data_IF_410596101653
#
_entry.id   IF_410596101653
#
_cell.length_a   1.000
_cell.length_b   1.000
_cell.length_c   1.000
_cell.angle_alpha   90.00
_cell.angle_beta   90.00
_cell.angle_gamma   90.00
#
_symmetry.space_group_name_H-M   'P 1'
#
loop_
_entity.id
_entity.type
_entity.pdbx_description
1 polymer ?
#
# COMPACT_ATOMS: atom_id res chain seq x y z
N UNK A 1 -22.62 33.47 44.06
CA UNK A 1 -24.26 32.84 43.22
C UNK A 1 -24.31 34.38 42.46
N UNK A 2 -23.74 33.74 41.07
CA UNK A 2 -24.16 35.13 40.28
C UNK A 2 -25.37 34.26 39.25
N UNK A 3 -26.42 34.68 39.49
CA UNK A 3 -27.84 34.46 38.11
C UNK A 3 -27.53 34.52 36.93
N UNK A 4 -27.26 33.52 35.80
CA UNK A 4 -27.57 33.58 34.90
C UNK A 4 -28.87 33.95 34.00
N UNK A 5 -28.80 35.51 33.41
CA UNK A 5 -29.63 35.80 32.97
C UNK A 5 -30.25 35.48 31.28
N UNK A 6 -31.16 35.12 31.40
CA UNK A 6 -31.66 34.19 30.09
C UNK A 6 -31.89 35.08 28.58
N UNK A 7 -31.27 34.75 27.68
CA UNK A 7 -31.16 35.11 26.40
C UNK A 7 -32.76 34.86 26.12
N UNK A 8 -33.54 35.92 25.45
CA UNK A 8 -34.90 36.05 24.88
C UNK A 8 -36.39 35.29 25.26
N UNK A 9 -37.32 35.80 26.06
CA UNK A 9 -38.21 35.46 26.59
C UNK A 9 -39.30 36.10 25.39
N UNK A 10 -39.86 34.80 24.22
CA UNK A 10 -40.90 35.22 23.27
C UNK A 10 -42.11 34.48 23.99
N UNK A 11 -42.98 34.78 24.08
CA UNK A 11 -44.30 34.79 24.25
C UNK A 11 -44.97 33.16 23.29
N UNK A 12 -45.35 32.14 23.72
CA UNK A 12 -45.35 30.58 23.06
C UNK A 12 -47.43 30.44 23.05
N UNK A 13 -47.88 30.18 22.14
CA UNK A 13 -49.15 30.34 22.47
C UNK A 13 -49.46 28.82 22.77
N UNK A 14 -50.73 28.70 23.23
CA UNK A 14 -51.31 27.52 24.36
C UNK A 14 -51.39 26.15 23.28
N UNK A 15 -51.17 26.37 21.88
CA UNK A 15 -51.40 24.86 21.50
C UNK A 15 -49.93 24.15 21.23
N UNK A 16 -48.91 25.07 21.41
CA UNK A 16 -47.42 24.62 21.10
C UNK A 16 -46.94 23.53 21.66
N UNK A 17 -46.68 22.45 21.22
CA UNK A 17 -45.94 21.23 21.70
C UNK A 17 -44.56 21.60 21.72
N UNK A 18 -44.35 21.74 23.18
CA UNK A 18 -42.50 21.61 23.53
C UNK A 18 -42.02 20.56 23.47
N UNK A 19 -40.60 20.59 22.58
CA UNK A 19 -40.02 19.40 22.49
C UNK A 19 -39.00 19.75 22.82
N UNK A 20 -38.47 19.29 24.14
CA UNK A 20 -37.49 19.14 24.94
C UNK A 20 -36.30 18.60 24.30
N UNK A 21 -35.22 19.65 23.58
CA UNK A 21 -34.05 18.85 22.84
C UNK A 21 -32.72 19.32 24.25
N UNK A 22 -32.71 18.00 24.32
CA UNK A 22 -31.37 17.90 25.04
C UNK A 22 -29.79 18.15 24.06
N UNK A 23 -29.69 19.48 24.26
CA UNK A 23 -28.08 19.57 23.98
C UNK A 23 -26.90 19.28 24.53
N UNK A 24 -26.93 17.87 24.19
CA UNK A 24 -25.54 17.36 25.20
C UNK A 24 -24.17 18.25 24.24
N UNK A 25 -23.53 19.00 25.13
CA UNK A 25 -22.13 19.55 24.90
C UNK A 25 -21.16 18.38 23.69
N UNK A 26 -20.72 18.49 22.76
CA UNK A 26 -19.97 17.54 22.08
C UNK A 26 -18.39 18.30 22.22
N UNK A 27 -17.47 17.07 22.70
CA UNK A 27 -16.09 17.40 22.53
C UNK A 27 -15.40 16.73 21.36
N UNK A 28 -14.40 17.66 20.79
CA UNK A 28 -13.29 17.36 19.77
C UNK A 28 -12.40 16.23 20.07
N UNK A 29 -12.65 14.97 19.32
CA UNK A 29 -11.80 14.29 19.20
C UNK A 29 -10.61 14.10 17.71
N UNK A 30 -9.36 14.09 18.25
CA UNK A 30 -8.27 14.26 17.25
C UNK A 30 -7.77 12.89 17.44
N UNK A 31 -7.44 12.45 16.99
CA UNK A 31 -6.07 11.74 16.35
C UNK A 31 -4.67 12.09 15.71
N UNK A 32 -4.02 12.29 16.21
CA UNK A 32 -2.60 12.62 15.54
C UNK A 32 -1.79 11.61 14.90
N UNK A 33 -1.19 11.61 14.01
CA UNK A 33 0.05 10.49 13.64
C UNK A 33 1.38 11.29 13.23
N UNK A 34 2.21 10.72 13.73
CA UNK A 34 3.64 10.39 13.24
C UNK A 34 3.86 9.52 13.01
N UNK A 35 4.01 9.43 11.69
CA UNK A 35 4.35 7.85 11.30
C UNK A 35 6.18 8.33 10.38
N UNK A 36 7.02 9.61 11.18
CA UNK A 36 8.16 9.85 10.30
C UNK A 36 8.98 8.94 10.32
N UNK A 37 8.82 7.67 11.71
CA UNK A 37 9.90 6.84 11.62
C UNK A 37 9.80 5.73 10.34
N UNK A 38 9.13 6.02 9.63
CA UNK A 38 9.00 5.01 8.34
C UNK A 38 8.65 5.99 6.90
N UNK A 39 8.17 6.02 7.11
CA UNK A 39 7.10 7.04 5.77
C UNK A 39 6.07 8.09 6.86
N UNK A 40 6.71 9.37 6.36
CA UNK A 40 5.74 10.78 7.08
C UNK A 40 4.47 10.88 6.42
N UNK A 41 4.24 10.28 5.40
CA UNK A 41 2.95 10.82 4.24
C UNK A 41 2.02 8.94 4.56
N UNK A 42 2.53 8.57 4.95
CA UNK A 42 1.90 7.07 4.90
C UNK A 42 0.27 7.20 4.84
N UNK A 43 -0.30 6.52 3.16
CA UNK A 43 -1.58 6.60 3.12
C UNK A 43 -2.37 5.68 4.10
N UNK A 44 -2.27 5.89 5.57
CA UNK A 44 -3.11 4.47 6.09
C UNK A 44 -4.55 4.92 6.66
N UNK A 45 -5.17 3.71 6.01
CA UNK A 45 -6.72 3.65 5.84
C UNK A 45 -6.87 3.68 7.19
N UNK A 46 -8.61 3.79 7.99
CA UNK A 46 -8.53 4.02 8.99
C UNK A 46 -10.81 4.34 8.79
N UNK A 47 -11.05 3.38 10.31
CA UNK A 47 -12.33 3.40 10.34
C UNK A 47 -12.55 4.17 11.98
N UNK A 48 -13.27 4.73 12.12
CA UNK A 48 -13.56 5.12 13.77
C UNK A 48 -14.86 4.75 14.15
N UNK A 49 -15.19 4.69 15.24
CA UNK A 49 -16.51 3.89 15.96
C UNK A 49 -16.84 5.04 17.11
N UNK A 50 -18.29 5.21 17.49
CA UNK A 50 -18.77 6.33 18.92
C UNK A 50 -19.50 4.99 19.26
N UNK A 51 -19.40 4.63 20.53
CA UNK A 51 -20.35 3.47 21.27
C UNK A 51 -20.67 2.37 20.79
N UNK A 52 -19.90 1.41 19.93
CA UNK A 52 -19.73 0.51 19.22
C UNK A 52 -20.19 0.66 17.68
N UNK A 53 -20.86 1.77 17.13
CA UNK A 53 -21.51 2.31 15.96
C UNK A 53 -20.24 2.70 14.88
N UNK A 54 -19.84 1.85 14.49
CA UNK A 54 -18.78 3.01 13.17
C UNK A 54 -19.33 3.31 12.56
N UNK A 55 -18.89 4.53 12.12
CA UNK A 55 -18.90 5.73 11.67
C UNK A 55 -18.65 5.74 9.94
N UNK A 56 -19.68 4.77 9.18
CA UNK A 56 -19.91 4.77 7.83
C UNK A 56 -20.26 5.86 6.91
N UNK A 57 -19.93 6.95 7.71
CA UNK A 57 -21.04 7.87 6.65
C UNK A 57 -20.39 8.28 4.84
N UNK A 58 -19.20 7.96 4.81
CA UNK A 58 -18.33 8.29 3.67
C UNK A 58 -18.37 7.20 2.68
N UNK A 59 -18.82 7.33 1.76
CA UNK A 59 -19.14 6.40 0.99
C UNK A 59 -17.42 6.03 0.40
N UNK A 60 -16.57 6.77 0.61
CA UNK A 60 -14.97 6.02 0.83
C UNK A 60 -14.15 5.62 1.84
N UNK A 61 -13.52 4.32 1.52
CA UNK A 61 -12.49 3.99 2.53
C UNK A 61 -11.87 5.54 3.08
N UNK A 62 -11.44 5.91 4.38
CA UNK A 62 -10.86 7.08 5.10
C UNK A 62 -9.50 6.88 5.00
N UNK A 63 -8.72 7.41 4.31
CA UNK A 63 -7.37 7.49 4.71
C UNK A 63 -6.63 8.86 5.09
N UNK A 64 -5.47 8.60 5.59
CA UNK A 64 -4.60 9.40 6.04
C UNK A 64 -4.09 9.83 4.79
N UNK A 65 -3.68 11.50 4.80
CA UNK A 65 -2.64 11.91 3.59
C UNK A 65 -1.58 12.77 3.90
N UNK A 66 -0.42 13.07 3.20
CA UNK A 66 0.49 14.00 3.71
C UNK A 66 0.54 15.15 4.09
N UNK A 67 -0.78 15.72 3.22
CA UNK A 67 -1.59 16.65 4.41
C UNK A 67 -2.53 17.10 5.51
N UNK A 68 -2.79 15.98 5.44
CA UNK A 68 -4.26 15.34 6.46
C UNK A 68 -3.54 14.21 7.23
N UNK A 69 -2.99 14.54 8.73
CA UNK A 69 -2.11 13.67 9.65
C UNK A 69 -2.91 13.34 10.74
N UNK A 70 -4.16 13.84 10.80
CA UNK A 70 -5.07 14.00 11.91
C UNK A 70 -6.45 12.99 11.52
N UNK A 71 -7.18 12.49 12.46
CA UNK A 71 -8.77 11.89 12.23
C UNK A 71 -9.49 12.80 13.40
N UNK A 72 -10.56 13.92 12.90
CA UNK A 72 -11.57 14.54 13.72
C UNK A 72 -12.68 14.31 13.83
N UNK A 73 -13.17 13.97 15.03
CA UNK A 73 -14.66 13.45 15.17
C UNK A 73 -15.33 14.33 16.22
N UNK A 74 -16.67 14.24 16.14
CA UNK A 74 -17.45 14.45 17.58
C UNK A 74 -18.51 13.98 18.48
N UNK A 75 -18.02 13.29 19.67
CA UNK A 75 -18.76 12.87 20.43
C UNK A 75 -19.24 13.56 21.57
N UNK A 76 -19.81 12.57 22.41
CA UNK A 76 -20.72 13.14 23.75
C UNK A 76 -19.67 13.29 24.78
N UNK A 77 -19.51 13.79 25.76
CA UNK A 77 -19.24 13.27 27.24
C UNK A 77 -19.60 12.04 27.91
N UNK A 78 -18.70 11.01 27.98
CA UNK A 78 -19.03 9.51 28.25
C UNK A 78 -19.44 8.99 26.80
N UNK A 79 -19.35 9.25 26.04
CA UNK A 79 -19.31 8.37 24.67
C UNK A 79 -17.61 7.19 25.03
N UNK A 80 -18.11 6.06 24.15
CA UNK A 80 -16.71 5.94 24.29
C UNK A 80 -16.49 5.52 22.59
N UNK A 81 -15.30 6.09 22.27
CA UNK A 81 -14.68 6.32 20.55
C UNK A 81 -13.48 5.63 20.69
N UNK A 82 -13.87 4.98 19.58
CA UNK A 82 -12.60 3.55 19.30
C UNK A 82 -11.94 3.52 17.92
N UNK A 83 -10.80 3.24 17.27
CA UNK A 83 -10.01 3.39 16.29
C UNK A 83 -10.25 2.36 15.88
N UNK A 84 -9.73 1.73 14.42
CA UNK A 84 -9.74 0.89 13.87
C UNK A 84 -8.49 1.45 12.59
N UNK A 85 -7.45 0.47 12.03
CA UNK A 85 -6.50 1.06 11.18
C UNK A 85 -6.32 0.10 10.46
N UNK A 86 -5.28 0.26 9.07
CA UNK A 86 -4.88 -0.94 8.21
C UNK A 86 -5.93 -1.95 7.39
N UNK A 87 -5.69 -3.12 7.70
CA UNK A 87 -6.77 -4.26 7.17
C UNK A 87 -7.62 -4.32 7.95
N UNK A 88 -8.00 -3.80 9.68
CA UNK A 88 -8.87 -4.08 10.26
C UNK A 88 -10.30 -3.02 10.27
N UNK A 89 -9.77 -2.11 8.80
CA UNK A 89 -11.02 -1.35 8.56
C UNK A 89 -11.94 -2.22 8.05
N UNK A 90 -11.77 -3.68 7.20
CA UNK A 90 -12.32 -4.61 6.23
C UNK A 90 -13.75 -4.80 7.80
N UNK A 91 -15.04 -4.90 6.86
CA UNK A 91 -15.75 -4.65 7.81
C UNK A 91 -16.20 -6.34 8.67
N UNK A 92 -15.69 -7.48 7.43
CA UNK A 92 -15.67 -8.44 8.04
C UNK A 92 -14.70 -8.89 8.92
N UNK A 93 -13.67 -8.50 8.78
CA UNK A 93 -11.83 -8.63 9.62
C UNK A 93 -11.89 -7.78 11.06
N UNK A 94 -12.88 -6.69 11.11
CA UNK A 94 -12.90 -5.96 12.10
C UNK A 94 -13.17 -6.46 13.81
N UNK A 95 -12.06 -6.71 14.11
CA UNK A 95 -12.07 -7.55 15.56
C UNK A 95 -11.88 -6.35 16.51
N UNK A 96 -11.01 -5.90 16.88
CA UNK A 96 -10.95 -5.44 18.13
C UNK A 96 -10.07 -3.77 17.67
N UNK A 97 -10.72 -2.97 18.38
CA UNK A 97 -9.88 -1.18 18.02
C UNK A 97 -8.37 -1.15 18.70
N UNK A 98 -7.60 -0.56 17.79
CA UNK A 98 -6.01 -0.44 18.30
C UNK A 98 -6.34 0.82 19.34
N UNK A 99 -7.09 1.51 19.65
CA UNK A 99 -7.43 2.66 20.30
C UNK A 99 -8.11 2.59 20.32
N UNK A 100 -8.87 2.81 22.08
CA UNK A 100 -10.31 3.40 22.21
C UNK A 100 -9.87 4.32 23.91
N UNK A 101 -10.84 5.29 23.98
CA UNK A 101 -10.86 6.08 25.47
C UNK A 101 -12.75 6.02 25.29
N UNK A 102 -12.66 6.84 26.56
CA UNK A 102 -14.00 7.51 27.16
C UNK A 102 -13.87 8.81 26.85
N UNK A 103 -14.49 9.79 26.44
CA UNK A 103 -14.76 10.86 26.37
C UNK A 103 -14.88 11.86 27.38
N UNK A 104 -13.85 12.78 28.28
CA UNK A 104 -14.54 13.49 29.43
C UNK A 104 -14.97 14.66 29.29
N UNK A 105 -14.84 15.34 30.12
CA UNK A 105 -15.35 16.71 29.99
C UNK A 105 -14.73 17.70 29.35
N UNK A 106 -13.43 17.22 28.37
CA UNK A 106 -12.54 18.26 27.66
C UNK A 106 -13.03 17.68 26.61
N UNK A 107 -12.37 18.32 25.40
CA UNK A 107 -11.50 18.35 24.11
C UNK A 107 -10.31 17.28 24.07
N UNK A 108 -10.27 16.41 23.45
CA UNK A 108 -9.48 15.36 23.89
C UNK A 108 -8.16 15.09 22.21
N UNK A 109 -7.22 14.76 22.31
CA UNK A 109 -5.65 15.01 21.61
C UNK A 109 -5.13 13.63 21.46
N UNK A 110 -5.06 12.80 20.70
CA UNK A 110 -4.58 11.76 21.07
C UNK A 110 -2.91 11.33 20.09
N UNK A 111 -1.69 11.58 20.60
CA UNK A 111 -0.44 11.50 19.64
C UNK A 111 -0.31 10.41 19.73
N UNK A 112 -0.20 9.60 18.09
CA UNK A 112 0.39 8.34 18.11
C UNK A 112 1.33 8.65 17.19
N UNK A 113 2.68 8.11 17.92
CA UNK A 113 4.16 7.78 17.61
C UNK A 113 4.67 6.19 16.91
N UNK A 114 4.90 6.30 15.55
CA UNK A 114 5.01 5.34 15.34
C UNK A 114 6.73 4.77 16.05
N UNK A 115 6.48 4.17 16.11
CA UNK A 115 8.42 3.40 16.42
C UNK A 115 8.96 1.97 16.05
N UNK A 116 10.26 2.26 15.22
CA UNK A 116 10.80 1.00 15.18
C UNK A 116 11.64 0.32 15.81
N UNK A 117 12.08 -1.16 15.88
CA UNK A 117 12.63 -1.78 17.10
C UNK A 117 11.78 -2.55 17.66
N UNK A 118 12.08 -3.89 18.30
CA UNK A 118 11.69 -4.89 19.13
C UNK A 118 11.31 -4.33 20.54
N UNK A 119 10.29 -3.46 20.42
CA UNK A 119 9.35 -3.19 21.59
C UNK A 119 9.15 -3.77 22.51
N UNK A 120 8.66 -4.84 22.41
CA UNK A 120 7.42 -5.79 22.98
C UNK A 120 5.96 -5.38 23.91
N UNK A 121 5.68 -4.76 22.32
CA UNK A 121 3.78 -4.44 22.99
C UNK A 121 3.43 -5.85 22.90
N UNK A 122 2.53 -6.10 24.14
CA UNK A 122 1.17 -7.44 23.95
C UNK A 122 0.35 -6.68 23.39
N UNK A 123 -0.19 -5.29 23.87
CA UNK A 123 -1.25 -4.80 23.17
C UNK A 123 -1.39 -3.25 23.04
N UNK A 124 -1.82 -2.66 22.30
CA UNK A 124 -2.02 -1.15 21.89
C UNK A 124 -2.71 -0.56 23.18
N UNK A 125 -2.11 0.59 23.89
CA UNK A 125 -2.84 0.82 24.83
C UNK A 125 -2.78 2.75 24.85
N UNK A 126 -3.53 3.56 24.90
CA UNK A 126 -4.12 4.89 25.16
C UNK A 126 -3.14 4.63 26.85
N UNK A 127 -2.02 5.50 26.53
CA UNK A 127 -1.59 6.34 27.93
C UNK A 127 -2.32 6.94 28.82
N UNK A 128 -1.89 7.49 29.92
CA UNK A 128 -2.81 8.51 30.82
C UNK A 128 -2.74 9.84 30.25
N UNK A 129 -3.80 10.89 30.32
CA UNK A 129 -3.84 12.23 29.84
C UNK A 129 -3.11 12.82 30.90
N UNK A 130 -2.35 13.85 30.22
CA UNK A 130 -2.24 14.95 30.91
C UNK A 130 -2.91 16.00 29.88
N UNK A 131 -4.00 17.01 30.75
CA UNK A 131 -4.76 17.97 31.02
C UNK A 131 -4.26 19.23 30.50
N UNK A 132 -4.27 20.23 29.45
CA UNK A 132 -3.70 21.34 28.82
C UNK A 132 -4.57 22.22 28.62
N UNK A 133 -4.42 23.70 28.81
CA UNK A 133 -5.04 24.59 28.74
C UNK A 133 -4.79 25.28 26.94
N UNK A 134 -5.62 25.17 26.11
CA UNK A 134 -5.66 25.61 24.97
C UNK A 134 -6.61 26.92 24.99
N UNK A 135 -6.21 28.14 25.44
CA UNK A 135 -7.02 29.36 25.38
C UNK A 135 -7.72 29.10 26.53
N UNK A 136 -9.10 28.99 26.34
CA UNK A 136 -10.67 29.42 27.23
C UNK A 136 -10.83 27.73 27.09
N UNK A 137 -10.35 27.13 26.67
CA UNK A 137 -10.73 25.30 26.45
C UNK A 137 -9.64 24.58 26.96
N UNK A 138 -10.24 23.91 27.91
CA UNK A 138 -9.13 22.27 28.49
C UNK A 138 -9.06 21.68 27.24
N UNK A 139 -8.17 20.84 27.50
CA UNK A 139 -7.92 19.50 26.06
C UNK A 139 -6.98 18.48 27.13
N UNK A 140 -7.72 17.42 26.94
CA UNK A 140 -6.77 16.20 27.13
C UNK A 140 -6.12 15.64 26.17
N UNK A 141 -4.44 15.54 26.70
CA UNK A 141 -3.38 14.92 25.73
C UNK A 141 -3.59 13.44 26.57
N UNK A 142 -3.26 12.57 25.37
CA UNK A 142 -2.83 11.52 25.64
C UNK A 142 -1.57 10.97 24.23
N UNK A 143 -0.74 10.27 24.99
CA UNK A 143 0.15 9.65 24.02
C UNK A 143 0.33 7.49 23.73
N UNK A 144 0.39 7.47 22.74
CA UNK A 144 0.22 6.36 21.67
C UNK A 144 1.17 6.12 20.85
N UNK A 145 1.62 4.04 21.22
CA UNK A 145 2.26 3.84 20.86
C UNK A 145 2.42 3.09 19.41
N UNK A 146 2.69 3.18 17.71
CA UNK A 146 2.25 2.01 16.69
C UNK A 146 3.66 1.43 16.79
N UNK A 147 3.68 0.50 17.13
CA UNK A 147 4.94 -0.37 16.74
C UNK A 147 5.17 -1.61 15.84
N UNK A 148 5.91 -2.33 15.47
CA UNK A 148 5.96 -3.30 14.67
C UNK A 148 4.74 -4.50 15.58
N UNK A 149 4.83 -4.94 16.78
CA UNK A 149 3.90 -5.89 17.54
C UNK A 149 2.50 -5.16 17.28
N UNK A 150 2.07 -3.76 17.59
CA UNK A 150 0.91 -3.57 17.05
C UNK A 150 0.39 -3.65 15.74
N UNK A 151 1.46 -3.00 14.88
CA UNK A 151 0.75 -3.70 13.08
C UNK A 151 0.53 -5.30 12.94
N UNK A 152 1.53 -5.87 13.81
CA UNK A 152 1.22 -6.97 13.87
C UNK A 152 -0.38 -7.36 14.66
N UNK A 153 -0.74 -6.83 15.91
CA UNK A 153 -2.25 -7.06 16.28
C UNK A 153 -3.36 -6.76 15.22
N UNK A 154 -2.96 -5.46 14.58
CA UNK A 154 -3.70 -4.92 13.62
C UNK A 154 -4.14 -5.65 12.09
N UNK A 155 -3.28 -6.30 11.75
CA UNK A 155 -3.46 -7.06 11.06
C UNK A 155 -3.88 -8.21 10.46
N UNK A 156 -4.91 -8.30 9.43
CA UNK A 156 -5.70 -9.76 9.91
C UNK A 156 -4.61 -10.65 9.35
N UNK A 157 -4.98 -11.93 10.40
CA UNK A 157 -4.52 -13.27 10.17
C UNK A 157 -5.74 -14.11 9.65
N UNK A 158 -5.37 -14.60 8.24
CA UNK A 158 -6.28 -15.35 6.93
C UNK A 158 -6.26 -16.37 7.94
N UNK A 159 -7.58 -16.92 7.76
CA UNK A 159 -7.48 -18.74 8.39
C UNK A 159 -7.73 -19.20 7.27
N UNK A 160 -7.17 -20.89 6.69
CA UNK A 160 -7.60 -21.78 5.91
C UNK A 160 -8.65 -21.72 5.05
N UNK A 161 -9.56 -21.55 6.04
CA UNK A 161 -11.16 -21.49 5.61
C UNK A 161 -11.46 -20.09 4.91
N UNK A 162 -11.36 -18.92 5.08
CA UNK A 162 -10.61 -17.88 4.71
C UNK A 162 -10.57 -17.92 3.79
N UNK A 163 -9.61 -17.96 3.60
CA UNK A 163 -8.79 -18.24 2.26
C UNK A 163 -9.73 -19.25 1.02
N UNK A 164 -9.80 -19.91 1.65
CA UNK A 164 -11.03 -20.46 0.58
C UNK A 164 -12.38 -20.21 -0.19
N UNK A 165 -12.98 -19.20 0.82
CA UNK A 165 -13.84 -19.01 0.79
C UNK A 165 -14.01 -17.16 -0.51
N UNK A 166 -12.48 -16.57 0.42
CA UNK A 166 -12.24 -15.36 -0.71
C UNK A 166 -11.81 -15.91 -2.21
N UNK A 167 -11.24 -17.05 -2.53
CA UNK A 167 -10.68 -17.57 -3.63
C UNK A 167 -12.07 -17.81 -5.20
N UNK A 168 -11.57 -16.89 -5.98
CA UNK A 168 -12.99 -17.29 -7.55
C UNK A 168 -13.22 -18.40 -7.46
N UNK A 169 -14.49 -18.92 -7.60
CA UNK A 169 -15.05 -20.40 -8.01
C UNK A 169 -13.97 -20.48 -9.35
N UNK A 170 -13.26 -19.71 -10.22
CA UNK A 170 -12.83 -20.17 -11.19
C UNK A 170 -11.40 -20.53 -11.05
N UNK A 171 -10.79 -20.11 -9.51
CA UNK A 171 -9.34 -20.43 -9.09
C UNK A 171 -9.28 -22.01 -9.94
N UNK A 172 -7.71 -22.13 -10.46
CA UNK A 172 -7.13 -23.41 -10.88
C UNK A 172 -7.37 -24.51 -9.60
N UNK A 173 -7.82 -25.77 -9.27
CA UNK A 173 -8.01 -26.24 -8.17
C UNK A 173 -6.36 -26.41 -7.58
N UNK A 174 -5.30 -26.72 -8.70
CA UNK A 174 -4.31 -27.14 -8.32
C UNK A 174 -3.28 -25.60 -7.32
N UNK A 175 -4.26 -24.34 -7.78
CA UNK A 175 -3.89 -23.04 -7.17
C UNK A 175 -4.53 -22.71 -5.88
N UNK A 176 -5.74 -23.27 -5.48
CA UNK A 176 -6.62 -23.23 -4.98
C UNK A 176 -6.37 -24.30 -3.66
N UNK A 177 -5.71 -25.34 -3.98
CA UNK A 177 -5.02 -26.04 -3.13
C UNK A 177 -3.93 -25.78 -2.27
N UNK A 178 -2.52 -25.08 -2.80
CA UNK A 178 -1.24 -24.64 -2.89
C UNK A 178 -1.79 -23.65 -2.02
N UNK A 179 -2.46 -22.51 -1.92
CA UNK A 179 -3.23 -21.12 -1.73
C UNK A 179 -3.40 -21.57 0.13
N UNK A 180 -4.87 -22.74 0.22
CA UNK A 180 -5.03 -22.71 1.31
C UNK A 180 -4.02 -23.78 1.94
N UNK A 181 -2.86 -24.36 1.38
CA UNK A 181 -1.82 -25.01 2.22
C UNK A 181 -1.06 -24.24 2.89
N UNK A 182 -0.87 -22.27 2.02
CA UNK A 182 -0.32 -21.44 3.17
C UNK A 182 -0.52 -20.92 4.46
N UNK A 183 -2.26 -20.96 3.72
CA UNK A 183 -3.02 -20.33 5.33
C UNK A 183 -3.38 -21.68 6.86
N UNK A 184 -2.88 -22.76 6.31
CA UNK A 184 -2.91 -23.84 7.42
C UNK A 184 -1.61 -24.35 7.82
N UNK A 185 -0.65 -23.56 7.08
CA UNK A 185 0.67 -23.83 7.72
C UNK A 185 2.12 -24.67 6.43
N UNK A 186 2.40 -24.41 6.26
CA UNK A 186 3.06 -24.59 5.45
C UNK A 186 4.67 -25.49 6.57
N UNK A 187 5.70 -26.44 6.09
CA UNK A 187 6.45 -27.01 6.93
C UNK A 187 7.30 -26.33 6.94
N UNK A 188 7.83 -25.77 5.93
CA UNK A 188 9.23 -24.88 5.19
C UNK A 188 8.56 -23.90 4.45
N UNK A 189 9.45 -22.92 4.09
CA UNK A 189 9.52 -21.92 3.26
C UNK A 189 9.58 -22.29 1.91
N UNK A 190 8.95 -23.26 1.22
CA UNK A 190 8.93 -23.71 -0.03
C UNK A 190 7.35 -24.51 -0.29
N UNK A 191 6.78 -23.92 -1.60
CA UNK A 191 5.64 -24.38 -1.88
C UNK A 191 5.59 -24.96 -2.96
N UNK A 192 4.87 -26.29 -3.66
CA UNK A 192 5.26 -27.03 -4.82
C UNK A 192 3.68 -26.84 -5.29
N UNK A 193 3.53 -26.56 -5.59
CA UNK A 193 1.98 -26.70 -7.11
C UNK A 193 2.39 -27.49 -8.37
N UNK A 194 1.46 -28.76 -8.67
CA UNK A 194 1.44 -29.41 -9.01
C UNK A 194 0.32 -29.43 -10.08
N UNK A 195 0.48 -29.08 -11.27
CA UNK A 195 -0.44 -29.09 -12.44
C UNK A 195 -0.77 -29.73 -13.21
N UNK A 196 -1.86 -30.91 -13.13
CA UNK A 196 -1.84 -31.87 -13.91
C UNK A 196 -1.96 -31.47 -15.61
N UNK A 197 -1.80 -32.75 -16.27
CA UNK A 197 -1.47 -32.43 -17.90
C UNK A 197 -2.92 -32.13 -18.29
N UNK A 198 -3.24 -31.15 -19.59
CA UNK A 198 -4.20 -31.00 -20.28
C UNK A 198 -4.46 -31.49 -21.23
N UNK A 199 -5.08 -31.67 -22.59
CA UNK A 199 -5.35 -31.94 -23.52
C UNK A 199 -4.08 -30.59 -24.33
N UNK A 200 -3.64 -29.78 -23.93
CA UNK A 200 -3.10 -28.32 -24.15
C UNK A 200 -1.74 -28.53 -24.21
N UNK A 201 -1.33 -28.94 -22.82
CA UNK A 201 -0.39 -28.55 -21.83
C UNK A 201 0.06 -30.17 -20.96
N UNK A 202 1.23 -30.28 -21.06
CA UNK A 202 1.98 -31.31 -20.17
C UNK A 202 1.99 -31.29 -18.69
N UNK A 203 2.12 -32.16 -17.84
CA UNK A 203 1.75 -31.80 -16.55
C UNK A 203 2.97 -31.40 -16.38
N UNK A 204 3.19 -30.44 -15.27
CA UNK A 204 4.47 -29.70 -14.90
C UNK A 204 3.91 -29.24 -13.18
N UNK A 205 5.65 -28.57 -12.82
CA UNK A 205 5.43 -28.42 -11.25
C UNK A 205 5.69 -26.52 -11.24
N UNK A 206 5.16 -25.96 -10.62
CA UNK A 206 5.78 -24.52 -10.29
C UNK A 206 6.37 -24.74 -8.95
N UNK A 207 7.55 -24.18 -8.42
CA UNK A 207 8.39 -24.20 -7.32
C UNK A 207 8.05 -23.00 -6.54
N UNK A 208 7.80 -22.62 -5.33
CA UNK A 208 7.77 -21.58 -4.91
C UNK A 208 8.45 -21.62 -3.75
N UNK A 209 9.63 -20.45 -3.61
CA UNK A 209 10.13 -20.13 -2.15
C UNK A 209 10.17 -18.93 -2.10
N UNK A 210 9.74 -19.04 -0.29
CA UNK A 210 9.55 -17.54 0.41
C UNK A 210 10.71 -17.46 0.85
N UNK A 211 11.08 -16.12 0.61
CA UNK A 211 12.83 -15.75 2.12
C UNK A 211 12.25 -14.51 2.79
N UNK A 212 12.95 -14.81 3.59
CA UNK A 212 13.35 -14.12 4.64
C UNK A 212 12.91 -12.59 5.07
N UNK A 213 11.78 -12.64 6.08
CA UNK A 213 10.80 -11.52 6.67
C UNK A 213 11.64 -10.87 7.73
N UNK A 214 12.79 -10.44 7.33
CA UNK A 214 13.64 -9.43 7.47
C UNK A 214 13.21 -8.18 8.48
N UNK A 215 11.89 -7.72 7.64
CA UNK A 215 12.01 -5.90 8.68
C UNK A 215 10.54 -6.52 9.64
N UNK A 216 9.95 -8.03 9.58
CA UNK A 216 9.16 -8.51 10.47
C UNK A 216 10.08 -8.53 11.88
N UNK A 217 11.35 -9.39 11.67
CA UNK A 217 12.06 -10.33 12.39
C UNK A 217 12.81 -8.70 13.33
N UNK A 218 13.27 -7.91 12.56
CA UNK A 218 13.72 -6.41 13.30
C UNK A 218 12.44 -5.26 13.87
N UNK A 219 11.22 -5.96 13.69
CA UNK A 219 10.54 -4.64 14.36
C UNK A 219 9.19 -5.67 15.66
N UNK A 220 9.82 -6.96 15.43
CA UNK A 220 8.58 -7.57 16.50
C UNK A 220 9.49 -8.37 16.61
N UNK A 221 8.67 -8.85 18.08
CA UNK A 221 9.31 -9.48 19.11
C UNK A 221 8.96 -10.81 19.08
N UNK A 222 8.28 -11.48 18.95
CA UNK A 222 7.64 -12.77 18.38
C UNK A 222 6.97 -12.82 16.58
N UNK A 223 7.24 -13.19 15.75
CA UNK A 223 6.96 -13.38 14.22
C UNK A 223 7.61 -14.73 13.52
N UNK A 224 7.04 -15.57 12.85
CA UNK A 224 7.01 -16.71 11.76
C UNK A 224 6.89 -16.22 10.78
N UNK A 225 7.69 -16.84 9.51
CA UNK A 225 7.45 -16.32 8.20
C UNK A 225 6.08 -17.55 7.95
N UNK A 226 6.38 -18.40 8.56
CA UNK A 226 4.85 -18.75 7.93
C UNK A 226 3.50 -19.14 8.79
N UNK A 227 3.89 -18.80 9.56
CA UNK A 227 2.80 -18.87 10.63
C UNK A 227 2.00 -17.20 11.08
N UNK A 228 2.98 -15.92 10.77
CA UNK A 228 2.20 -14.89 10.65
C UNK A 228 2.68 -14.09 9.81
N UNK A 229 3.91 -13.95 9.01
CA UNK A 229 3.74 -13.37 7.47
C UNK A 229 2.73 -13.66 6.15
N UNK A 230 3.48 -14.99 6.22
CA UNK A 230 2.18 -15.70 4.79
C UNK A 230 0.98 -15.34 4.95
N UNK A 231 0.34 -16.12 5.87
CA UNK A 231 -1.01 -16.20 6.79
C UNK A 231 -1.93 -14.70 7.19
N UNK A 232 -0.84 -13.49 6.61
CA UNK A 232 -1.14 -12.14 7.21
C UNK A 232 -0.54 -11.09 5.64
N UNK A 233 -0.66 -12.01 4.67
CA UNK A 233 -1.19 -11.94 2.89
C UNK A 233 -2.50 -12.15 2.95
N UNK A 234 -2.71 -11.32 1.91
CA UNK A 234 -4.22 -11.44 1.48
C UNK A 234 -4.22 -13.03 0.16
N UNK A 235 -5.28 -13.93 0.42
CA UNK A 235 -5.14 -15.29 -0.50
C UNK A 235 -5.16 -14.79 -1.61
N UNK A 236 -5.44 -13.58 -2.29
CA UNK A 236 -6.05 -13.61 -3.64
C UNK A 236 -4.43 -13.07 -3.91
N UNK A 237 -3.86 -12.48 -3.85
CA UNK A 237 -2.27 -12.03 -4.13
C UNK A 237 -1.38 -13.51 -4.34
N UNK A 238 -1.37 -14.80 -3.41
CA UNK A 238 -1.02 -15.88 -4.04
C UNK A 238 -1.66 -16.68 -5.49
N UNK A 239 -3.36 -16.51 -4.84
CA UNK A 239 -4.17 -16.80 -6.12
C UNK A 239 -3.73 -16.28 -7.48
N UNK A 240 -3.20 -14.99 -7.74
CA UNK A 240 -3.00 -13.99 -8.63
C UNK A 240 -1.95 -14.61 -9.33
N UNK A 241 -0.30 -14.59 -8.37
CA UNK A 241 0.84 -15.15 -8.64
C UNK A 241 0.85 -16.13 -9.21
N UNK A 242 0.31 -17.40 -8.56
CA UNK A 242 0.81 -18.85 -8.96
C UNK A 242 -0.49 -18.98 -10.02
N UNK A 243 -1.69 -18.49 -10.10
CA UNK A 243 -2.63 -19.14 -11.62
C UNK A 243 -1.09 -18.15 -13.25
N UNK A 244 -1.07 -16.74 -12.72
CA UNK A 244 -0.79 -16.03 -13.72
C UNK A 244 1.10 -16.60 -13.85
N UNK A 245 1.69 -17.24 -12.91
CA UNK A 245 3.44 -17.72 -13.10
C UNK A 245 2.43 -19.18 -14.24
N UNK A 246 1.53 -19.86 -13.41
CA UNK A 246 1.34 -20.97 -14.24
C UNK A 246 0.62 -20.63 -16.02
N UNK A 247 0.20 -19.78 -16.73
CA UNK A 247 0.22 -19.09 -17.75
C UNK A 247 0.98 -18.55 -18.27
N UNK A 248 1.87 -17.83 -17.68
CA UNK A 248 3.15 -17.40 -18.66
C UNK A 248 4.09 -18.75 -18.53
N UNK A 249 3.89 -20.11 -18.52
CA UNK A 249 5.25 -21.28 -17.82
C UNK A 249 6.36 -20.96 -17.48
N UNK A 250 5.92 -20.32 -15.89
CA UNK A 250 6.79 -20.05 -14.62
C UNK A 250 7.10 -21.42 -13.91
N UNK A 251 8.39 -22.06 -14.20
CA UNK A 251 8.30 -23.41 -13.37
C UNK A 251 8.55 -22.68 -11.49
N UNK A 252 9.36 -21.99 -11.60
CA UNK A 252 10.26 -21.73 -10.56
C UNK A 252 9.82 -19.77 -9.73
N UNK A 253 9.86 -19.86 -8.80
CA UNK A 253 9.48 -17.95 -8.03
C UNK A 253 10.10 -17.69 -7.15
N UNK A 254 10.35 -16.56 -6.62
CA UNK A 254 11.07 -16.81 -4.95
C UNK A 254 10.35 -15.15 -4.86
N UNK A 255 9.86 -15.66 -4.02
CA UNK A 255 9.21 -14.17 -3.32
C UNK A 255 9.85 -13.69 -1.82
N UNK A 256 10.12 -12.44 -1.98
CA UNK A 256 11.23 -12.04 -1.20
C UNK A 256 10.27 -11.06 -0.37
N UNK A 257 8.99 -10.70 -0.32
CA UNK A 257 8.44 -9.70 0.47
C UNK A 257 6.49 -10.31 0.33
N UNK A 258 5.98 -10.08 1.81
CA UNK A 258 4.84 -10.11 1.50
C UNK A 258 4.12 -9.27 2.69
N UNK A 259 3.28 -9.37 3.79
CA UNK A 259 3.16 -9.02 4.65
C UNK A 259 4.40 -8.58 5.33
N UNK A 260 4.60 -7.50 5.98
CA UNK A 260 5.73 -6.76 6.51
C UNK A 260 5.10 -5.26 7.21
N UNK A 261 5.59 -5.61 8.37
CA UNK A 261 5.69 -4.00 9.30
C UNK A 261 6.40 -3.09 9.29
N UNK A 262 5.81 -1.56 9.34
CA UNK A 262 7.09 -0.43 9.28
C UNK A 262 8.01 -0.31 8.04
N UNK A 263 8.02 -0.91 6.99
CA UNK A 263 8.69 -0.74 5.35
C UNK A 263 7.48 -0.66 4.74
N UNK A 264 8.37 0.32 3.56
CA UNK A 264 7.40 0.05 1.96
C UNK A 264 6.09 1.00 2.24
N UNK A 265 5.58 0.38 1.47
CA UNK A 265 4.50 0.98 0.89
C UNK A 265 3.49 0.35 1.84
N UNK A 266 1.74 1.25 2.08
CA UNK A 266 0.68 0.94 2.63
C UNK A 266 0.18 -0.66 2.54
N UNK A 267 0.39 -0.87 1.11
CA UNK A 267 -0.28 -2.13 0.59
C UNK A 267 0.67 -3.61 1.11
N UNK A 268 1.69 -3.33 1.61
CA UNK A 268 2.67 -4.74 2.39
C UNK A 268 2.14 -4.40 3.64
N UNK A 269 1.85 -3.82 4.54
CA UNK A 269 1.49 -3.44 5.59
C UNK A 269 -0.30 -3.89 6.12
N UNK A 270 -1.00 -3.77 4.70
CA UNK A 270 -1.85 -4.47 4.77
C UNK A 270 -1.93 -5.71 4.26
N UNK A 271 -1.34 -6.30 3.80
CA UNK A 271 -1.09 -7.68 3.35
C UNK A 271 -1.67 -7.43 1.94
N UNK A 272 -1.80 -6.60 1.15
CA UNK A 272 -2.15 -6.40 -0.38
C UNK A 272 -0.89 -6.44 -1.52
N UNK A 273 0.65 -6.40 -0.94
CA UNK A 273 1.29 -6.70 -1.24
C UNK A 273 2.52 -8.07 -1.47
N UNK A 274 3.05 -7.94 -3.12
CA UNK A 274 3.70 -8.85 -2.70
C UNK A 274 5.48 -8.77 -3.53
N UNK A 275 6.39 -8.99 -3.46
CA UNK A 275 7.95 -8.90 -4.20
C UNK A 275 8.11 -10.18 -4.48
N UNK A 276 8.59 -9.81 -5.66
CA UNK A 276 9.47 -10.82 -6.32
C UNK A 276 10.67 -10.77 -6.92
N UNK A 277 11.50 -11.71 -6.86
CA UNK A 277 13.29 -11.30 -7.18
C UNK A 277 13.30 -12.10 -8.59
N UNK A 278 12.91 -13.37 -8.40
CA UNK A 278 13.23 -14.66 -9.08
C UNK A 278 12.68 -15.35 -10.12
N UNK A 279 12.46 -15.57 -11.40
CA UNK A 279 11.71 -16.12 -11.89
C UNK A 279 12.18 -17.05 -13.11
N UNK A 280 11.98 -18.49 -13.00
CA UNK A 280 12.25 -18.99 -14.64
C UNK A 280 11.49 -20.50 -14.78
N UNK A 281 12.00 -20.63 -16.10
CA UNK A 281 11.83 -21.94 -17.05
C UNK A 281 12.27 -22.51 -17.39
N UNK A 282 12.42 -23.75 -17.86
CA UNK A 282 12.85 -24.51 -18.66
C UNK A 282 14.60 -23.83 -19.77
N UNK A 283 13.74 -22.09 -20.34
CA UNK A 283 14.40 -22.15 -21.28
C UNK A 283 15.50 -20.59 -20.84
N UNK A 284 14.72 -19.96 -19.81
CA UNK A 284 15.19 -18.91 -19.06
C UNK A 284 15.14 -18.75 -17.70
N UNK A 285 16.07 -17.80 -16.86
CA UNK A 285 16.05 -17.98 -15.45
C UNK A 285 16.65 -16.43 -15.55
N UNK A 286 15.39 -15.58 -14.44
CA UNK A 286 15.28 -14.24 -14.59
C UNK A 286 15.38 -13.49 -13.38
N UNK A 287 16.71 -13.13 -12.79
CA UNK A 287 17.28 -12.55 -11.79
C UNK A 287 16.28 -10.87 -11.99
N UNK A 288 15.17 -10.59 -11.91
CA UNK A 288 14.46 -9.23 -11.85
C UNK A 288 15.24 -8.32 -10.95
N UNK A 289 16.18 -7.73 -11.82
CA UNK A 289 16.69 -6.62 -11.48
C UNK A 289 17.10 -5.94 -12.52
N UNK A 290 17.45 -4.69 -12.49
CA UNK A 290 17.76 -3.71 -13.19
C UNK A 290 18.31 -1.95 -12.78
N UNK A 291 19.00 -2.23 -11.59
CA UNK A 291 19.60 -1.41 -10.43
C UNK A 291 21.02 -1.27 -11.34
N UNK A 292 20.92 0.28 -11.18
CA UNK A 292 22.53 0.51 -12.27
C UNK A 292 22.18 1.16 -13.54
N UNK A 293 20.91 1.39 -14.23
CA UNK A 293 20.41 2.06 -15.29
C UNK A 293 21.02 4.01 -15.07
N UNK A 294 21.00 3.80 -14.07
CA UNK A 294 21.44 5.32 -12.93
C UNK A 294 22.78 5.35 -12.54
N UNK A 295 23.56 5.96 -12.72
CA UNK A 295 24.71 6.11 -11.73
C UNK A 295 25.89 5.26 -12.11
N UNK A 296 27.18 5.73 -11.50
CA UNK A 296 28.31 4.51 -11.35
C UNK A 296 27.74 2.99 -10.98
N UNK A 297 26.50 2.79 -10.87
CA UNK A 297 26.54 1.06 -10.74
C UNK A 297 27.29 0.34 -11.80
N UNK A 298 27.48 -0.94 -10.71
CA UNK A 298 28.22 -2.34 -11.25
C UNK A 298 28.01 -2.77 -12.26
N UNK A 299 28.15 -3.66 -13.26
CA UNK A 299 27.56 -4.66 -14.50
C UNK A 299 26.57 -5.22 -14.16
N UNK A 300 25.43 -5.08 -14.52
CA UNK A 300 24.05 -5.51 -14.30
C UNK A 300 23.65 -6.22 -15.70
N UNK A 301 23.47 -7.32 -16.01
CA UNK A 301 23.20 -9.01 -17.05
C UNK A 301 22.39 -7.70 -17.98
N UNK A 302 20.88 -7.20 -17.09
CA UNK A 302 19.78 -6.47 -17.54
C UNK A 302 20.06 -5.40 -18.02
N UNK A 303 20.59 -4.70 -17.99
CA UNK A 303 21.30 -3.43 -18.30
C UNK A 303 22.35 -3.33 -19.37
N UNK A 304 22.52 -2.79 -20.31
CA UNK A 304 23.73 -3.07 -21.62
C UNK A 304 24.11 -1.49 -21.55
N UNK A 305 25.71 -1.78 -21.64
CA UNK A 305 26.12 -0.63 -22.01
C UNK A 305 25.31 0.48 -23.22
N UNK A 306 24.79 0.39 -23.88
CA UNK A 306 24.25 0.66 -24.93
C UNK A 306 22.81 1.37 -24.34
N UNK A 307 21.97 0.70 -23.87
CA UNK A 307 20.96 1.40 -22.97
C UNK A 307 21.48 2.21 -22.14
N UNK A 308 22.30 2.33 -21.57
CA UNK A 308 22.90 3.87 -20.64
C UNK A 308 23.35 4.73 -21.16
N UNK A 309 24.29 4.19 -22.38
CA UNK A 309 24.06 5.41 -23.10
C UNK A 309 23.15 6.44 -23.74
N UNK A 310 22.10 5.38 -24.08
CA UNK A 310 20.89 6.17 -25.13
C UNK A 310 20.27 6.71 -23.78
N UNK A 311 20.18 6.12 -22.45
CA UNK A 311 19.38 6.68 -21.44
C UNK A 311 19.71 8.09 -21.21
N UNK A 312 21.42 8.51 -21.01
CA UNK A 312 22.01 9.25 -21.30
C UNK A 312 22.03 10.39 -22.09
N UNK A 313 21.59 9.74 -23.41
CA UNK A 313 21.02 10.95 -24.50
C UNK A 313 19.99 11.33 -24.34
N UNK A 314 18.85 10.69 -23.88
CA UNK A 314 17.69 10.98 -23.73
C UNK A 314 17.64 12.04 -22.34
N UNK A 315 18.32 11.53 -21.62
CA UNK A 315 18.78 13.06 -20.16
C UNK A 315 18.80 14.10 -20.99
N UNK A 316 19.42 14.26 -21.90
CA UNK A 316 20.29 15.55 -22.31
C UNK A 316 19.50 15.87 -23.12
N UNK A 317 18.78 15.29 -23.85
CA UNK A 317 17.83 15.83 -24.86
C UNK A 317 16.54 16.41 -24.20
N UNK A 318 15.72 16.00 -22.89
CA UNK A 318 14.98 16.49 -22.05
C UNK A 318 15.61 17.78 -21.70
N UNK A 319 16.05 17.54 -20.72
CA UNK A 319 17.10 18.70 -20.51
C UNK A 319 17.10 20.33 -21.58
N UNK A 320 17.09 19.99 -22.84
CA UNK A 320 17.13 20.71 -23.89
C UNK A 320 15.73 21.14 -24.58
N UNK A 321 15.06 20.40 -24.43
CA UNK A 321 13.16 20.57 -24.77
C UNK A 321 13.02 21.34 -23.38
N UNK A 322 13.20 21.10 -22.24
CA UNK A 322 12.61 22.15 -20.99
C UNK A 322 13.48 23.23 -20.69
N UNK A 323 14.66 23.78 -21.25
CA UNK A 323 15.08 25.01 -21.18
C UNK A 323 14.44 26.07 -22.48
N UNK A 324 14.51 25.18 -23.51
CA UNK A 324 12.95 26.32 -24.82
C UNK A 324 11.86 26.39 -24.19
N UNK A 325 11.11 25.45 -23.20
CA UNK A 325 9.73 25.96 -22.63
C UNK A 325 9.64 26.85 -21.52
N UNK A 326 10.57 26.74 -20.51
CA UNK A 326 10.63 27.78 -19.57
C UNK A 326 11.00 29.33 -19.67
N UNK A 327 11.07 29.34 -20.74
CA UNK A 327 11.86 30.97 -21.44
C UNK A 327 10.52 31.38 -21.60
N UNK A 328 10.25 32.51 -20.94
CA UNK A 328 9.30 33.63 -21.64
C UNK A 328 9.54 34.05 -22.51
N UNK A 329 9.11 33.39 -23.73
CA UNK A 329 9.46 33.71 -25.38
C UNK A 329 8.91 35.08 -25.50
N UNK A 330 9.06 36.39 -25.30
CA UNK A 330 8.73 37.73 -25.81
C UNK A 330 8.48 38.46 -26.78
N UNK A 331 9.09 36.99 -27.94
CA UNK A 331 9.01 37.04 -29.56
C UNK A 331 8.60 36.11 -30.19
N UNK A 332 7.66 35.15 -30.49
CA UNK A 332 7.72 34.14 -31.34
C UNK A 332 7.88 34.32 -32.55
N UNK A 333 9.19 34.13 -32.92
CA UNK A 333 9.18 34.09 -34.65
C UNK A 333 9.47 32.54 -35.13
N UNK A 334 8.92 32.48 -36.41
CA UNK A 334 9.55 31.48 -37.20
C UNK A 334 10.52 30.49 -36.96
N UNK A 335 11.49 31.45 -36.74
CA UNK A 335 12.91 30.41 -36.14
C UNK A 335 12.55 29.70 -34.69
N UNK A 336 12.24 30.21 -33.97
CA UNK A 336 12.14 30.07 -32.23
C UNK A 336 11.08 28.86 -32.18
N UNK A 337 10.10 28.86 -33.24
CA UNK A 337 9.11 27.93 -33.50
C UNK A 337 9.68 26.30 -34.03
N UNK A 338 10.26 27.13 -34.88
CA UNK A 338 11.33 26.04 -35.59
C UNK A 338 11.95 24.79 -34.98
N UNK A 339 13.56 25.70 -33.99
CA UNK A 339 14.17 25.51 -32.93
C UNK A 339 13.35 24.48 -31.63
N UNK A 340 11.83 24.80 -31.31
CA UNK A 340 11.46 24.29 -30.48
C UNK A 340 11.00 22.99 -30.73
N UNK A 341 10.43 22.80 -32.19
CA UNK A 341 9.92 21.72 -32.26
C UNK A 341 11.42 20.91 -33.06
N UNK A 342 12.35 20.95 -33.06
CA UNK A 342 13.40 19.97 -33.70
C UNK A 342 14.04 19.72 -32.23
N UNK A 343 13.95 20.54 -31.01
CA UNK A 343 14.23 19.81 -29.77
C UNK A 343 13.52 18.84 -29.15
N UNK A 344 11.67 19.04 -29.64
CA UNK A 344 10.96 18.64 -29.05
C UNK A 344 10.77 16.94 -30.27
N UNK A 345 11.31 17.14 -31.37
CA UNK A 345 11.75 15.87 -32.13
C UNK A 345 12.76 14.79 -31.78
N UNK A 346 13.67 15.89 -31.11
CA UNK A 346 14.92 15.39 -31.06
C UNK A 346 14.87 14.19 -29.07
N UNK A 347 14.18 14.52 -28.11
CA UNK A 347 13.16 14.12 -27.27
C UNK A 347 12.78 12.90 -28.03
N UNK A 348 11.57 12.91 -28.33
CA UNK A 348 10.97 12.18 -29.36
C UNK A 348 11.78 10.90 -29.34
N UNK A 349 13.22 11.46 -30.58
CA UNK A 349 13.72 10.21 -30.89
C UNK A 349 14.00 9.46 -30.21
N UNK A 350 15.23 10.21 -28.80
CA UNK A 350 15.87 9.84 -28.05
C UNK A 350 15.31 8.47 -27.14
N UNK A 351 14.16 9.35 -26.80
CA UNK A 351 12.94 8.04 -26.23
C UNK A 351 12.66 7.18 -26.54
N UNK A 352 12.19 7.18 -27.94
CA UNK A 352 12.09 5.87 -28.82
C UNK A 352 13.87 5.08 -29.26
N UNK A 353 14.78 5.46 -29.11
CA UNK A 353 15.53 4.75 -28.90
C UNK A 353 16.23 4.21 -27.91
N UNK A 354 15.86 4.76 -26.90
CA UNK A 354 16.20 4.23 -25.65
C UNK A 354 15.22 3.28 -25.42
N UNK A 355 13.70 3.22 -25.76
CA UNK A 355 12.93 1.97 -25.53
C UNK A 355 12.87 1.20 -25.89
N UNK A 356 13.19 1.24 -27.21
CA UNK A 356 13.61 0.25 -28.56
C UNK A 356 14.72 -0.75 -27.61
N UNK A 357 15.62 -0.53 -27.26
CA UNK A 357 17.06 -0.78 -26.69
C UNK A 357 16.68 -1.32 -25.58
N UNK A 358 15.81 -1.00 -24.36
CA UNK A 358 15.09 -1.50 -23.01
C UNK A 358 14.24 -2.44 -23.29
N UNK A 359 13.55 -2.71 -24.18
CA UNK A 359 12.07 -3.68 -24.84
C UNK A 359 13.59 -4.74 -25.17
N UNK A 360 14.29 -4.57 -25.95
CA UNK A 360 14.87 -5.34 -26.68
C UNK A 360 15.77 -6.47 -25.61
N UNK A 361 16.13 -5.57 -24.53
CA UNK A 361 16.71 -6.45 -23.45
C UNK A 361 16.03 -7.05 -22.48
N UNK A 362 14.67 -6.91 -22.60
CA UNK A 362 13.26 -7.67 -21.62
C UNK A 362 13.74 -9.15 -21.89
N UNK A 363 13.84 -9.99 -20.61
CA UNK A 363 13.25 -11.11 -20.41
C UNK A 363 11.89 -11.57 -21.09
N UNK A 364 11.97 -12.65 -22.05
CA UNK A 364 10.39 -12.66 -22.81
C UNK A 364 9.58 -13.57 -21.52
N UNK A 365 10.22 -14.18 -20.98
CA UNK A 365 9.58 -14.68 -19.68
C UNK A 365 8.85 -13.68 -18.68
N UNK A 366 9.87 -12.48 -17.78
CA UNK A 366 8.96 -11.52 -17.14
C UNK A 366 7.79 -10.76 -18.05
N UNK A 367 8.29 -10.29 -19.45
CA UNK A 367 7.47 -9.70 -20.28
C UNK A 367 5.62 -10.87 -20.29
N UNK A 368 6.25 -11.98 -20.50
CA UNK A 368 4.82 -12.83 -20.36
C UNK A 368 3.79 -12.72 -18.95
N UNK A 369 4.96 -12.98 -18.00
CA UNK A 369 4.43 -12.89 -16.50
C UNK A 369 3.57 -11.62 -16.17
N UNK A 370 4.45 -10.42 -16.27
CA UNK A 370 3.73 -9.19 -16.57
C UNK A 370 2.63 -8.90 -17.18
N UNK A 371 2.36 -9.43 -18.14
CA UNK A 371 1.53 -9.18 -19.27
C UNK A 371 -0.16 -10.35 -18.36
N UNK A 372 0.48 -11.40 -18.31
CA UNK A 372 -0.67 -11.92 -17.23
C UNK A 372 -0.81 -11.28 -16.08
N UNK A 373 -0.49 -10.81 -15.16
CA UNK A 373 -0.54 -10.31 -13.88
C UNK A 373 -0.83 -8.85 -14.15
N UNK A 374 -1.58 -8.30 -15.38
CA UNK A 374 -1.90 -7.08 -15.68
C UNK A 374 -3.50 -7.42 -15.94
N UNK A 375 -3.83 -8.59 -16.30
CA UNK A 375 -4.86 -9.12 -17.03
C UNK A 375 -5.89 -9.43 -15.78
N UNK A 376 -5.15 -9.71 -14.56
CA UNK A 376 -5.63 -10.60 -13.71
C UNK A 376 -6.94 -9.44 -12.77
N UNK A 377 -7.96 -9.59 -12.57
CA UNK A 377 -9.09 -8.73 -11.90
C UNK A 377 -8.51 -8.33 -10.44
N UNK A 378 -7.95 -8.91 -10.07
CA UNK A 378 -7.74 -8.91 -8.56
C UNK A 378 -6.34 -7.97 -8.69
N UNK A 379 -5.78 -7.82 -9.46
CA UNK A 379 -4.55 -7.06 -9.54
C UNK A 379 -4.68 -5.30 -9.52
N UNK A 380 -4.02 -4.43 -9.19
CA UNK A 380 -4.33 -2.89 -9.58
C UNK A 380 -2.71 -2.47 -9.73
N UNK A 381 -2.08 -2.55 -9.04
CA UNK A 381 -0.52 -2.23 -9.75
C UNK A 381 0.35 -3.22 -10.14
N UNK A 382 1.49 -3.28 -11.04
CA UNK A 382 2.30 -3.84 -10.97
C UNK A 382 3.34 -3.25 -11.69
N UNK A 383 4.69 -3.18 -10.57
CA UNK A 383 5.42 -2.14 -10.72
C UNK A 383 7.11 -3.09 -10.92
N UNK A 384 7.55 -3.62 -11.65
CA UNK A 384 9.01 -4.05 -11.65
C UNK A 384 10.02 -3.10 -12.21
N UNK A 385 11.37 -3.64 -12.56
CA UNK A 385 12.54 -2.62 -13.48
C UNK A 385 12.60 -2.49 -14.26
N UNK A 386 11.64 -2.78 -15.53
CA UNK A 386 11.29 -2.61 -17.03
C UNK A 386 9.95 -1.19 -16.92
N UNK A 387 8.82 -1.35 -16.36
CA UNK A 387 7.87 -0.84 -16.23
C UNK A 387 6.98 -0.74 -14.68
N UNK A 388 6.62 0.69 -15.17
CA UNK A 388 5.40 0.85 -14.10
C UNK A 388 3.82 1.10 -14.32
N UNK A 389 3.48 0.31 -13.53
CA UNK A 389 1.78 -0.01 -14.25
C UNK A 389 0.98 0.45 -12.49
N UNK A 390 0.54 1.45 -12.77
CA UNK A 390 -0.27 2.05 -11.95
C UNK A 390 -1.34 1.92 -11.40
N UNK A 391 -2.56 1.93 -12.29
CA UNK A 391 -3.55 1.16 -12.30
C UNK A 391 -4.20 0.19 -13.61
N UNK A 392 -4.22 -0.71 -13.34
CA UNK A 392 -4.08 -2.47 -14.46
C UNK A 392 -5.40 -1.85 -15.13
N UNK A 393 -6.65 -1.27 -14.70
CA UNK A 393 -7.67 -0.98 -15.01
C UNK A 393 -8.25 0.27 -15.63
N UNK A 394 -7.45 1.04 -15.66
CA UNK A 394 -7.43 2.70 -16.21
C UNK A 394 -7.14 2.23 -18.05
N UNK A 395 -6.77 1.27 -18.36
CA UNK A 395 -6.07 1.53 -19.80
C UNK A 395 -5.24 2.23 -20.21
N UNK A 396 -4.67 3.00 -19.35
CA UNK A 396 -3.50 3.82 -19.57
C UNK A 396 -2.01 2.52 -20.09
N UNK A 397 -1.10 3.22 -21.03
CA UNK A 397 -0.28 2.58 -21.42
C UNK A 397 0.80 2.62 -19.61
N UNK A 398 0.69 1.32 -19.52
CA UNK A 398 2.76 1.29 -18.56
C UNK A 398 3.36 2.11 -18.85
N UNK A 399 3.78 2.65 -18.05
CA UNK A 399 4.90 3.99 -17.93
C UNK A 399 6.57 2.79 -17.96
N UNK A 400 7.82 3.69 -18.40
CA UNK A 400 9.26 3.30 -18.11
C UNK A 400 8.92 3.15 -16.63
N UNK A 401 9.93 2.19 -16.27
CA UNK A 401 10.93 2.40 -15.07
C UNK A 401 12.28 3.12 -15.74
N UNK A 402 12.30 4.79 -15.65
CA UNK A 402 13.25 5.30 -15.39
C UNK A 402 13.98 5.50 -14.54
N UNK A 403 14.12 4.82 -13.51
CA UNK A 403 14.69 4.75 -12.09
C UNK A 403 14.88 6.61 -11.61
N UNK A 404 13.91 7.37 -11.84
CA UNK A 404 14.41 8.95 -11.50
C UNK A 404 13.11 8.98 -9.94
N UNK A 405 12.16 8.70 -10.40
CA UNK A 405 11.72 8.67 -8.87
C UNK A 405 11.80 7.83 -7.66
N UNK A 406 11.57 8.15 -6.86
CA UNK A 406 11.95 7.27 -5.33
C UNK A 406 11.01 6.03 -5.59
N UNK A 407 9.55 6.05 -6.57
CA UNK A 407 8.97 4.73 -6.47
C UNK A 407 9.53 3.88 -7.43
N UNK A 408 10.02 4.23 -8.49
CA UNK A 408 10.79 4.22 -9.65
C UNK A 408 11.80 3.31 -8.96
N UNK A 409 12.99 3.55 -8.43
CA UNK A 409 14.26 3.08 -7.21
C UNK A 409 13.98 2.47 -6.61
N UNK A 410 12.77 2.30 -5.85
CA UNK A 410 12.96 0.94 -5.07
C UNK A 410 12.11 -0.38 -5.68
N UNK A 411 11.77 -0.21 -6.87
CA UNK A 411 11.21 -1.19 -7.73
C UNK A 411 12.20 -1.64 -8.79
N UNK A 412 13.17 -0.92 -8.92
CA UNK A 412 14.25 -1.00 -9.29
C UNK A 412 15.21 -2.89 -9.54
N UNK A 413 14.64 -3.62 -8.45
CA UNK A 413 15.51 -4.71 -8.30
C UNK A 413 14.40 -5.61 -8.38
N UNK A 414 13.07 -5.91 -7.93
CA UNK A 414 12.26 -7.03 -7.97
C UNK A 414 10.94 -6.52 -8.69
N UNK A 415 10.18 -7.82 -9.14
CA UNK A 415 8.49 -7.04 -9.06
C UNK A 415 7.58 -6.89 -7.66
N UNK A 416 6.86 -6.22 -8.37
CA UNK A 416 5.60 -5.77 -7.01
C UNK A 416 4.55 -5.97 -7.35
N UNK A 417 3.73 -6.20 -6.91
CA UNK A 417 2.21 -6.83 -7.09
C UNK A 417 1.90 -6.17 -5.96
N UNK A 418 0.25 -5.23 -6.19
CA UNK A 418 -0.59 -4.63 -5.42
C UNK A 418 -1.81 -5.09 -5.61
N UNK A 419 -3.12 -6.19 -5.03
CA UNK A 419 -4.19 -6.14 -5.26
C UNK A 419 -5.37 -5.55 -5.00
N UNK A 420 -6.36 -5.33 -5.64
CA UNK A 420 -7.28 -4.19 -5.59
C UNK A 420 -8.18 -4.76 -4.93
N UNK A 421 -8.21 -4.22 -3.43
CA UNK A 421 -9.49 -4.84 -2.34
C UNK A 421 -9.95 -3.30 -1.99
N UNK A 422 -11.24 -2.56 -2.17
CA UNK A 422 -11.56 -1.55 -2.37
C UNK A 422 -11.62 -1.15 -0.94
N UNK A 423 -12.53 -2.30 0.12
CA UNK A 423 -12.67 -2.05 1.57
C UNK A 423 -11.13 -2.04 2.14
N UNK A 424 -10.21 -1.93 1.83
CA UNK A 424 -8.59 -2.03 2.40
C UNK A 424 -7.88 -1.04 1.95
N UNK A 425 -7.66 -1.11 0.14
CA UNK A 425 -7.09 0.04 -0.26
C UNK A 425 -7.25 0.82 -1.49
#
# INVERSE_FOLDING_TARGET
>A
MTEATPAATGTLAASTSLTTVNVSARRKVRYVFDTSATKRDLALPYRVSIDGKVQEAEASLCKLSGSKRSIELLAAPGARVALFLNSDVHPDFRREPVYALQVGEHDVEVLITEKQGRIGHARAVVGTSVTRQAGERAVDCYKALLTGDIWMQISHLYTAAQADAILPPETPPAVRVAVRAIYSGLPAAQLLVQFPASDTTPAHALRVAFADSENARANITYCSLLKDVLPRTHPAAFAALLSEAHKAGVTEVHVTSCWRPMLGSIAHRAGLGLDIVYIANASQAVHINRVGLTGAGGRNPNVRAREKQLYDELILAEQQARAISGERLATQTESTQKEKMEKINKERLARARWNDERNLNEPKLMHELRQQLQKNPSVKQVFDPWYMEGDTRDQSPQTANEQRSKNETIHADHLHLTLNDPQIL
#
